data_IF_513673385038
#
_entry.id   IF_513673385038
#
_cell.length_a   1.000
_cell.length_b   1.000
_cell.length_c   1.000
_cell.angle_alpha   90.00
_cell.angle_beta   90.00
_cell.angle_gamma   90.00
#
_symmetry.space_group_name_H-M   'P 1'
#
loop_
_entity.id
_entity.type
_entity.pdbx_description
1 polymer ?
#
# COMPACT_ATOMS: atom_id res chain seq x y z
N UNK A 1 -27.21 -7.85 15.41
CA UNK A 1 -26.48 -8.25 15.07
C UNK A 1 -26.51 -8.23 13.27
N UNK A 2 -25.91 -7.56 12.41
CA UNK A 2 -25.84 -7.17 10.99
C UNK A 2 -25.03 -8.57 10.30
N UNK A 3 -26.04 -9.63 9.90
CA UNK A 3 -25.00 -10.40 9.39
C UNK A 3 -25.18 -10.27 7.62
N UNK A 4 -24.07 -9.21 7.37
CA UNK A 4 -23.41 -9.04 6.09
C UNK A 4 -22.10 -9.65 6.39
N UNK A 5 -22.02 -10.77 6.11
CA UNK A 5 -20.37 -11.60 5.62
C UNK A 5 -19.89 -11.35 4.70
N UNK A 6 -18.64 -10.63 4.89
CA UNK A 6 -17.76 -10.09 3.85
C UNK A 6 -18.20 -8.59 3.29
N UNK A 7 -17.13 -8.35 3.42
CA UNK A 7 -17.48 -6.80 2.28
C UNK A 7 -16.78 -6.78 1.41
N UNK A 8 -16.96 -5.94 0.39
CA UNK A 8 -16.14 -5.45 -0.81
C UNK A 8 -14.55 -5.51 -0.61
N UNK A 9 -14.36 -5.04 0.69
CA UNK A 9 -12.68 -4.80 0.89
C UNK A 9 -12.23 -5.97 1.31
N UNK A 10 -13.35 -6.94 1.79
CA UNK A 10 -12.25 -8.42 2.04
C UNK A 10 -12.47 -8.81 0.64
N UNK A 11 -13.84 -8.95 0.08
CA UNK A 11 -13.21 -9.38 -1.79
C UNK A 11 -12.27 -8.68 -2.37
N UNK A 12 -11.57 -7.55 -2.53
CA UNK A 12 -10.60 -6.92 -2.95
C UNK A 12 -8.89 -7.61 -2.45
N UNK A 13 -9.45 -7.35 -0.79
CA UNK A 13 -7.71 -8.08 -0.18
C UNK A 13 -7.93 -9.42 -0.42
N UNK A 14 -8.42 -10.38 -0.54
CA UNK A 14 -8.53 -11.86 -1.21
C UNK A 14 -8.05 -11.65 -2.11
N UNK A 15 -8.56 -11.06 -3.34
CA UNK A 15 -8.34 -10.95 -4.71
C UNK A 15 -6.80 -10.90 -4.97
N UNK A 16 -6.53 -9.46 -4.15
CA UNK A 16 -5.10 -9.07 -4.47
C UNK A 16 -3.96 -10.25 -3.97
N UNK A 17 -4.34 -11.13 -3.04
CA UNK A 17 -3.65 -11.92 -2.34
C UNK A 17 -3.58 -13.22 -3.21
N UNK A 18 -4.56 -13.71 -3.94
CA UNK A 18 -4.68 -14.68 -4.47
C UNK A 18 -4.30 -14.41 -5.43
N UNK A 19 -4.23 -13.20 -6.21
CA UNK A 19 -3.58 -13.27 -8.03
C UNK A 19 -2.23 -12.65 -7.70
N UNK A 20 -1.92 -12.19 -6.07
CA UNK A 20 -0.49 -12.18 -6.27
C UNK A 20 0.25 -13.84 -5.87
N UNK A 21 -0.36 -14.59 -5.02
CA UNK A 21 0.34 -16.23 -5.35
C UNK A 21 -0.07 -16.55 -6.08
N UNK A 22 -0.78 -16.30 -7.28
CA UNK A 22 -1.14 -17.22 -8.53
C UNK A 22 -0.33 -16.69 -9.74
N UNK A 23 0.29 -15.19 -9.65
CA UNK A 23 1.25 -14.81 -10.36
C UNK A 23 2.76 -15.31 -10.59
N UNK A 24 2.93 -15.34 -8.62
CA UNK A 24 3.75 -15.88 -8.60
C UNK A 24 4.18 -17.64 -8.59
N UNK A 25 3.06 -18.10 -8.74
CA UNK A 25 3.02 -20.03 -9.34
C UNK A 25 3.70 -19.93 -10.61
N UNK A 26 2.46 -18.93 -11.01
CA UNK A 26 3.02 -19.19 -12.84
C UNK A 26 4.17 -18.89 -13.23
N UNK A 27 5.21 -17.87 -12.42
CA UNK A 27 6.35 -17.09 -12.52
C UNK A 27 7.79 -18.25 -12.19
N UNK A 28 7.18 -19.05 -10.47
CA UNK A 28 8.23 -19.52 -10.34
C UNK A 28 9.22 -19.30 -9.31
N UNK A 29 9.75 -19.39 -8.25
CA UNK A 29 10.48 -19.31 -7.01
C UNK A 29 11.84 -17.95 -7.17
N UNK A 30 12.35 -18.70 -8.56
CA UNK A 30 13.42 -17.85 -8.54
C UNK A 30 12.84 -16.37 -8.70
N UNK A 31 12.38 -16.43 -9.63
CA UNK A 31 12.17 -14.81 -10.75
C UNK A 31 10.87 -14.18 -9.23
N UNK A 32 10.70 -15.34 -8.13
CA UNK A 32 10.46 -14.26 -7.46
C UNK A 32 10.65 -14.17 -5.89
N UNK A 33 11.85 -14.79 -5.49
CA UNK A 33 12.97 -14.25 -4.71
C UNK A 33 13.41 -13.05 -5.21
N UNK A 34 14.11 -12.91 -6.76
CA UNK A 34 14.48 -11.34 -6.81
C UNK A 34 13.52 -10.31 -7.04
N UNK A 35 12.34 -10.67 -7.29
CA UNK A 35 11.24 -9.61 -7.43
C UNK A 35 10.77 -9.14 -5.98
N UNK A 36 11.21 -10.31 -4.40
CA UNK A 36 11.10 -9.83 -3.23
C UNK A 36 12.15 -9.25 -3.01
N UNK A 37 13.35 -9.04 -3.09
CA UNK A 37 14.27 -8.41 -2.70
C UNK A 37 14.16 -6.81 -3.51
N UNK A 38 14.10 -7.07 -4.68
CA UNK A 38 13.90 -5.71 -5.45
C UNK A 38 12.84 -5.18 -4.70
N UNK A 39 11.58 -5.72 -4.81
CA UNK A 39 10.34 -4.95 -3.48
C UNK A 39 11.18 -4.93 -2.10
N UNK A 40 11.83 -5.14 -1.31
CA UNK A 40 12.33 -4.69 -0.12
C UNK A 40 13.45 -3.88 -0.50
N UNK A 41 14.67 -3.52 -1.62
CA UNK A 41 15.63 -2.83 -1.86
C UNK A 41 14.68 -1.53 -2.24
N UNK A 42 13.07 -1.58 -3.48
CA UNK A 42 12.84 -0.41 -3.61
C UNK A 42 11.96 0.12 -2.19
N UNK A 43 11.34 -0.12 -1.05
CA UNK A 43 11.12 -0.44 -0.11
C UNK A 43 12.16 0.88 1.14
N UNK A 44 13.12 0.10 1.12
CA UNK A 44 14.40 0.69 2.07
C UNK A 44 14.83 1.90 1.04
N UNK A 45 15.10 2.13 -0.49
CA UNK A 45 14.96 3.44 -0.97
C UNK A 45 13.94 3.97 -0.96
N UNK A 46 13.09 4.08 -1.19
CA UNK A 46 12.04 4.69 -1.39
C UNK A 46 11.79 5.38 0.00
N UNK A 47 11.87 4.64 1.02
CA UNK A 47 11.60 5.20 2.25
C UNK A 47 12.92 6.34 3.37
N UNK A 48 13.87 5.79 2.87
CA UNK A 48 15.15 7.22 2.94
C UNK A 48 15.40 7.97 2.02
N UNK A 49 15.23 8.24 0.56
CA UNK A 49 15.08 9.25 -0.50
C UNK A 49 13.70 9.86 -0.26
N UNK A 50 12.60 9.57 0.10
CA UNK A 50 11.36 9.90 0.01
C UNK A 50 11.15 11.51 0.24
N UNK A 51 11.68 11.90 1.10
CA UNK A 51 11.51 13.46 1.37
C UNK A 51 12.60 14.29 0.07
N UNK A 52 13.77 13.75 -0.30
CA UNK A 52 14.83 14.38 -1.46
C UNK A 52 13.81 14.43 -2.21
N UNK A 53 13.05 13.71 -2.85
CA UNK A 53 12.36 13.63 -3.91
C UNK A 53 11.11 14.04 -3.91
N UNK A 54 10.49 14.49 -2.84
CA UNK A 54 9.20 15.34 -2.66
C UNK A 54 9.49 16.37 -2.93
N UNK A 55 10.96 16.83 -2.53
CA UNK A 55 11.27 18.37 -1.97
C UNK A 55 11.00 18.70 -3.61
N UNK A 56 11.64 18.32 -4.27
CA UNK A 56 11.50 18.19 -6.02
C UNK A 56 9.77 19.27 -5.99
N UNK A 57 8.89 18.88 -5.43
CA UNK A 57 7.85 18.86 -5.57
C UNK A 57 7.05 20.38 -5.13
N UNK A 58 7.85 20.91 -4.33
CA UNK A 58 7.47 21.63 -3.37
C UNK A 58 6.56 23.08 -4.11
N UNK A 59 6.95 23.42 -5.47
CA UNK A 59 6.08 24.46 -6.19
C UNK A 59 4.83 23.94 -6.81
N UNK A 60 4.21 22.56 -6.76
CA UNK A 60 3.12 22.10 -6.76
C UNK A 60 2.21 21.35 -6.00
N UNK A 61 2.96 21.56 -4.82
CA UNK A 61 2.45 20.35 -3.98
C UNK A 61 2.45 21.64 -2.71
N UNK A 62 2.28 21.44 -1.67
CA UNK A 62 2.21 22.57 -0.66
C UNK A 62 2.46 21.60 0.89
N UNK A 63 1.49 20.71 0.74
CA UNK A 63 1.53 19.43 1.88
C UNK A 63 2.76 19.03 1.60
N UNK A 64 4.25 19.02 2.94
CA UNK A 64 4.74 17.83 2.96
C UNK A 64 4.54 16.60 3.14
N UNK A 65 3.17 15.82 3.25
CA UNK A 65 3.27 14.70 3.60
C UNK A 65 2.76 14.19 2.23
N UNK A 66 1.98 14.59 1.39
CA UNK A 66 1.93 14.41 0.13
C UNK A 66 2.88 14.77 -1.06
N UNK A 67 3.61 15.44 -0.46
CA UNK A 67 5.20 15.25 -1.27
C UNK A 67 6.11 14.06 -0.63
N UNK A 68 6.02 13.52 0.32
CA UNK A 68 6.98 12.67 0.79
C UNK A 68 6.70 11.24 0.71
N UNK A 69 4.66 10.87 0.43
CA UNK A 69 4.32 10.08 -0.35
C UNK A 69 4.36 10.06 -2.16
N UNK A 70 4.62 11.28 -2.62
CA UNK A 70 4.44 11.04 -3.95
C UNK A 70 5.81 11.09 -4.42
N UNK A 71 6.82 11.38 -3.09
CA UNK A 71 8.69 10.83 -3.76
C UNK A 71 8.89 9.79 -3.14
N UNK A 72 8.20 8.78 -2.31
CA UNK A 72 8.02 7.50 -2.01
C UNK A 72 7.53 6.41 -2.86
N UNK A 73 6.33 6.78 -3.86
CA UNK A 73 5.66 6.53 -4.52
C UNK A 73 6.62 6.38 -6.04
N UNK A 74 7.52 7.12 -6.31
CA UNK A 74 7.98 7.69 -7.39
C UNK A 74 9.44 6.95 -7.65
N UNK A 75 10.01 6.71 -6.34
CA UNK A 75 11.20 6.17 -6.10
C UNK A 75 11.09 4.56 -6.45
N UNK A 76 9.78 4.11 -5.04
CA UNK A 76 9.50 2.84 -5.43
C UNK A 76 8.95 1.92 -6.53
N UNK A 77 8.60 2.94 -7.07
CA UNK A 77 8.22 2.38 -8.95
C UNK A 77 8.89 2.35 -10.01
N UNK A 78 10.10 3.51 -9.66
CA UNK A 78 11.55 3.33 -10.49
C UNK A 78 11.96 2.09 -9.89
N UNK A 79 12.34 1.89 -8.54
CA UNK A 79 12.97 0.48 -8.11
C UNK A 79 12.57 -0.68 -9.12
N UNK A 80 10.74 -0.90 -8.74
CA UNK A 80 10.23 -1.65 -9.23
C UNK A 80 10.49 -2.17 -10.92
N UNK A 81 10.51 -1.13 -11.30
CA UNK A 81 10.58 -0.69 -13.12
C UNK A 81 12.11 -1.34 -13.43
N UNK A 82 12.87 -1.30 -12.52
CA UNK A 82 14.79 -1.10 -12.54
C UNK A 82 14.28 -2.78 -12.60
N UNK A 83 13.94 -2.81 -11.19
CA UNK A 83 14.09 -4.89 -10.82
C UNK A 83 13.32 -5.03 -11.72
N UNK A 84 12.53 -4.79 -12.42
CA UNK A 84 11.46 -5.95 -13.10
C UNK A 84 12.74 -6.50 -14.94
N UNK A 85 12.72 -4.96 -15.09
CA UNK A 85 14.17 -5.06 -16.27
C UNK A 85 15.24 -5.78 -15.90
N UNK A 86 15.80 -5.76 -14.52
CA UNK A 86 16.75 -6.81 -14.59
C UNK A 86 16.57 -8.14 -14.68
N UNK A 87 15.36 -8.07 -13.80
CA UNK A 87 14.79 -9.81 -13.64
C UNK A 87 14.46 -10.59 -15.02
N UNK A 88 14.08 -9.54 -15.82
CA UNK A 88 13.87 -9.80 -17.29
C UNK A 88 15.13 -10.56 -17.77
N UNK A 89 16.45 -9.77 -17.73
CA UNK A 89 17.73 -9.90 -18.36
C UNK A 89 17.79 -11.83 -17.77
N UNK A 90 18.32 -11.55 -16.64
CA UNK A 90 18.59 -12.28 -16.12
C UNK A 90 17.55 -13.88 -16.18
N UNK A 91 16.34 -14.01 -16.49
CA UNK A 91 15.78 -14.80 -16.93
C UNK A 91 16.00 -15.75 -18.77
N UNK A 92 16.53 -14.82 -19.19
CA UNK A 92 17.01 -14.90 -20.68
C UNK A 92 18.10 -16.20 -20.62
N UNK A 93 18.99 -15.73 -19.60
CA UNK A 93 20.10 -16.29 -19.50
C UNK A 93 19.59 -18.22 -18.58
N UNK A 94 18.88 -18.58 -17.72
CA UNK A 94 18.15 -19.15 -17.04
C UNK A 94 17.21 -20.17 -17.92
N UNK A 95 16.82 -19.89 -18.96
CA UNK A 95 15.47 -20.52 -19.76
C UNK A 95 16.32 -21.76 -20.60
N UNK A 96 17.97 -21.71 -20.68
CA UNK A 96 18.39 -22.53 -21.59
C UNK A 96 18.70 -23.95 -20.63
N UNK A 97 18.50 -24.01 -19.58
CA UNK A 97 19.01 -24.97 -18.31
C UNK A 97 17.61 -25.89 -18.01
N UNK A 98 16.53 -26.25 -18.44
CA UNK A 98 15.69 -27.33 -18.54
C UNK A 98 14.59 -26.30 -17.24
N UNK A 99 13.19 -27.46 -18.06
CA UNK A 99 12.02 -27.20 -16.81
C UNK A 99 12.05 -26.87 -15.33
N UNK A 100 10.56 -26.23 -14.94
CA UNK A 100 11.17 -25.29 -13.69
C UNK A 100 9.92 -26.68 -12.90
N UNK A 101 10.46 -27.09 -12.12
CA UNK A 101 10.28 -28.23 -11.00
C UNK A 101 9.01 -28.08 -10.51
N UNK A 102 7.90 -28.55 -10.08
CA UNK A 102 6.51 -28.13 -9.77
C UNK A 102 6.85 -27.72 -8.00
N UNK A 103 7.77 -28.28 -7.46
CA UNK A 103 8.37 -27.71 -5.82
C UNK A 103 9.13 -25.70 -5.94
N UNK A 104 9.64 -25.44 -6.97
CA UNK A 104 10.05 -24.62 -7.43
C UNK A 104 8.74 -23.31 -7.67
N UNK A 105 7.84 -23.86 -8.05
CA UNK A 105 6.14 -23.17 -8.33
C UNK A 105 5.96 -23.27 -7.05
N UNK A 106 5.52 -23.91 -6.07
CA UNK A 106 5.19 -23.62 -4.51
C UNK A 106 5.70 -22.99 -4.19
N UNK A 107 7.26 -22.69 -4.06
CA UNK A 107 7.86 -21.92 -2.97
C UNK A 107 7.60 -20.32 -3.73
N UNK A 108 7.05 -20.33 -5.03
CA UNK A 108 6.71 -18.92 -5.49
C UNK A 108 5.36 -18.75 -5.31
N UNK A 109 4.27 -19.41 -4.20
CA UNK A 109 2.94 -19.25 -3.77
C UNK A 109 3.13 -18.25 -2.64
N UNK A 110 4.66 -19.18 -1.57
CA UNK A 110 4.84 -18.01 -0.17
C UNK A 110 5.35 -16.90 -0.68
N UNK A 111 6.37 -16.66 -1.60
CA UNK A 111 7.07 -15.22 -1.46
C UNK A 111 5.58 -14.60 -2.20
N UNK A 112 4.88 -15.13 -3.16
CA UNK A 112 3.80 -14.11 -3.66
C UNK A 112 2.92 -13.65 -2.60
N UNK A 113 2.50 -15.04 -1.62
CA UNK A 113 1.92 -14.14 -0.26
C UNK A 113 2.28 -13.19 0.47
N UNK A 114 4.00 -13.24 0.55
CA UNK A 114 4.20 -12.13 1.39
C UNK A 114 4.47 -10.78 0.66
N UNK A 115 4.56 -10.54 -0.88
CA UNK A 115 4.64 -9.90 -1.27
C UNK A 115 3.26 -8.93 -1.33
N UNK A 116 1.99 -10.12 -1.54
CA UNK A 116 0.76 -10.05 -1.74
C UNK A 116 0.46 -9.00 0.03
N UNK A 117 0.82 -9.87 0.77
CA UNK A 117 0.53 -9.37 2.40
C UNK A 117 1.06 -7.51 2.90
N UNK A 118 2.46 -7.59 1.86
CA UNK A 118 3.00 -6.27 1.58
C UNK A 118 2.41 -4.84 1.25
N UNK A 119 1.71 -5.34 -0.55
CA UNK A 119 0.74 -4.90 -0.77
C UNK A 119 -0.64 -4.80 -0.28
N UNK A 120 -1.24 -5.02 0.19
CA UNK A 120 -2.37 -5.21 0.94
C UNK A 120 -1.99 -4.12 2.09
N UNK A 121 -1.05 -4.09 3.07
CA UNK A 121 -0.09 -3.18 4.10
C UNK A 121 -0.49 -1.76 3.26
N UNK A 122 0.64 -2.00 2.49
CA UNK A 122 0.59 -0.54 2.13
C UNK A 122 -0.23 0.59 1.30
N UNK A 123 -1.24 -0.17 1.02
CA UNK A 123 -2.76 0.35 0.61
C UNK A 123 -3.71 0.79 1.72
N UNK A 124 -3.64 -0.16 3.26
CA UNK A 124 -4.39 0.14 4.36
C UNK A 124 -3.72 1.24 4.79
N UNK A 125 -2.48 1.46 4.92
CA UNK A 125 -1.59 2.14 5.33
C UNK A 125 -2.11 3.74 4.50
N UNK A 126 -2.05 3.37 3.47
CA UNK A 126 -2.60 5.29 2.52
C UNK A 126 -4.27 5.22 3.06
N UNK A 127 -4.82 4.05 3.09
CA UNK A 127 -6.82 4.78 3.35
C UNK A 127 -6.08 5.12 4.94
N UNK A 128 -5.95 4.41 5.59
CA UNK A 128 -5.65 4.81 7.40
C UNK A 128 -5.14 6.55 7.40
N UNK A 129 -4.13 6.97 6.51
CA UNK A 129 -3.60 8.68 6.34
C UNK A 129 -4.50 9.20 5.55
N UNK A 130 -5.33 8.86 4.78
CA UNK A 130 -6.29 9.77 4.64
C UNK A 130 -7.68 9.88 5.42
N UNK A 131 -7.74 9.12 6.64
CA UNK A 131 -8.75 9.28 7.27
C UNK A 131 -8.17 9.64 8.42
N UNK A 132 -6.97 9.78 8.76
CA UNK A 132 -6.22 9.64 10.52
C UNK A 132 -6.59 11.42 11.07
N UNK A 133 -7.12 11.19 12.38
CA UNK A 133 -7.34 12.38 12.70
C UNK A 133 -7.10 12.31 14.27
N UNK A 134 -5.93 13.00 14.57
CA UNK A 134 -5.93 14.08 15.74
C UNK A 134 -5.11 12.88 16.86
N UNK A 135 -5.48 11.48 17.05
CA UNK A 135 -4.91 10.74 17.59
C UNK A 135 -4.12 9.42 16.78
N UNK A 136 -3.30 8.80 17.43
CA UNK A 136 -2.22 8.01 16.85
C UNK A 136 -2.52 7.22 16.82
N UNK A 137 -3.73 6.65 16.51
CA UNK A 137 -4.91 5.36 16.10
C UNK A 137 -4.61 5.15 14.63
N UNK A 138 -4.18 4.39 13.75
CA UNK A 138 -5.00 3.55 12.90
C UNK A 138 -6.32 3.99 12.76
N UNK A 139 -6.82 4.78 11.85
CA UNK A 139 -8.47 5.29 11.53
C UNK A 139 -8.55 4.97 10.02
N UNK A 140 -9.48 3.66 9.79
CA UNK A 140 -10.03 3.86 8.79
C UNK A 140 -11.59 4.27 8.88
N UNK A 141 -11.77 4.42 7.15
CA UNK A 141 -13.46 4.55 6.66
C UNK A 141 -14.21 3.37 7.34
N UNK A 142 -15.58 3.98 7.96
CA UNK A 142 -16.40 2.69 8.26
C UNK A 142 -16.55 1.59 7.31
N UNK A 143 -16.29 1.50 6.30
CA UNK A 143 -16.02 0.39 5.08
C UNK A 143 -15.08 -0.53 5.19
N UNK A 144 -14.01 0.50 5.56
CA UNK A 144 -12.36 -0.64 5.42
C UNK A 144 -12.52 -1.04 7.24
N UNK A 145 -13.27 -0.61 8.06
CA UNK A 145 -12.82 -0.75 9.24
C UNK A 145 -14.33 -2.29 9.32
N UNK A 146 -15.13 -2.52 9.07
CA UNK A 146 -16.62 -3.88 8.81
C UNK A 146 -15.60 -4.81 8.02
N UNK A 147 -14.47 -4.20 7.31
CA UNK A 147 -13.70 -5.55 6.80
C UNK A 147 -13.09 -6.45 7.80
N UNK A 148 -12.73 -8.17 7.74
CA UNK A 148 -13.02 -9.04 8.67
C UNK A 148 -11.28 -9.39 8.43
N UNK A 149 -10.97 -8.77 7.26
CA UNK A 149 -8.96 -8.57 7.06
C UNK A 149 -8.68 -8.18 7.25
N UNK A 150 -9.09 -6.67 7.34
CA UNK A 150 -7.79 -5.43 7.66
C UNK A 150 -7.61 -6.15 8.90
N UNK A 151 -7.78 -6.41 10.45
CA UNK A 151 -7.09 -6.28 11.27
C UNK A 151 -5.90 -7.58 10.92
N UNK A 152 -5.45 -8.47 10.49
CA UNK A 152 -4.85 -9.60 10.01
C UNK A 152 -3.28 -8.29 10.00
N UNK A 153 -3.77 -7.69 8.90
CA UNK A 153 -2.68 -6.38 8.40
C UNK A 153 -2.04 -5.50 9.25
N UNK A 154 -2.96 -5.02 10.23
CA UNK A 154 -2.18 -4.14 11.13
C UNK A 154 -1.19 -3.95 11.38
N UNK A 155 -0.55 -5.57 12.32
CA UNK A 155 0.61 -5.65 12.80
C UNK A 155 2.28 -5.04 11.49
N UNK A 156 1.61 -5.45 10.26
CA UNK A 156 2.50 -5.04 9.31
C UNK A 156 2.44 -3.27 8.86
N UNK A 157 1.34 -2.81 9.10
CA UNK A 157 0.37 -1.58 8.97
C UNK A 157 1.35 -0.51 9.74
N UNK A 158 1.36 -1.11 11.03
CA UNK A 158 1.71 0.01 12.42
C UNK A 158 3.05 -0.45 12.15
N UNK A 159 4.08 -1.63 11.68
CA UNK A 159 5.46 -1.45 11.12
C UNK A 159 5.76 -0.60 10.28
N UNK A 160 5.05 -0.32 9.27
CA UNK A 160 5.60 0.21 8.18
C UNK A 160 5.16 1.75 8.43
N UNK A 161 3.97 2.28 9.61
CA UNK A 161 3.47 3.48 10.49
C UNK A 161 5.04 3.92 10.71
N UNK A 162 5.95 2.99 11.41
CA UNK A 162 7.19 3.50 12.44
C UNK A 162 8.14 4.30 11.34
N UNK A 163 8.11 4.09 9.96
CA UNK A 163 8.92 4.79 8.94
C UNK A 163 8.65 5.46 8.25
N UNK A 164 7.21 6.08 8.45
CA UNK A 164 6.48 7.46 8.37
C UNK A 164 7.35 8.54 8.94
N UNK A 165 7.69 9.94 9.01
CA UNK A 165 7.87 10.61 9.45
C UNK A 165 6.84 11.59 9.89
N UNK A 166 6.98 12.36 11.25
CA UNK A 166 5.93 12.58 12.10
C UNK A 166 5.26 13.91 11.00
N UNK A 167 5.47 13.75 10.31
CA UNK A 167 4.95 15.42 9.10
C UNK A 167 3.64 15.12 9.10
N UNK A 168 3.33 13.86 8.33
CA UNK A 168 2.08 13.32 8.16
C UNK A 168 1.50 13.33 9.53
N UNK A 169 1.60 13.39 10.41
CA UNK A 169 0.65 13.55 11.39
C UNK A 169 -0.23 15.08 11.07
N UNK A 170 0.95 16.36 10.64
CA UNK A 170 0.36 17.56 10.01
C UNK A 170 -0.47 17.81 9.04
N UNK A 171 -0.57 16.61 8.01
CA UNK A 171 -1.69 16.49 6.94
C UNK A 171 -2.76 15.59 7.23
N UNK A 172 -3.25 15.05 8.02
CA UNK A 172 -4.39 14.64 8.79
C UNK A 172 -4.91 15.96 9.53
N UNK A 173 -4.21 17.01 9.90
CA UNK A 173 -4.78 17.60 10.43
C UNK A 173 -5.29 18.98 9.81
N UNK A 174 -4.93 18.80 8.69
CA UNK A 174 -5.26 20.05 7.97
C UNK A 174 -6.23 19.30 6.90
N UNK A 175 -6.33 18.26 6.31
CA UNK A 175 -7.41 17.54 5.77
C UNK A 175 -9.04 17.71 6.63
N UNK A 176 -8.40 17.78 7.95
CA UNK A 176 -9.86 18.20 8.70
C UNK A 176 -10.27 19.28 8.88
N UNK A 177 -8.91 20.44 8.62
CA UNK A 177 -9.82 22.06 8.24
C UNK A 177 -10.08 22.29 7.45
N UNK A 178 -9.71 21.08 6.21
CA UNK A 178 -10.68 21.89 4.74
C UNK A 178 -11.88 20.57 4.64
N UNK A 179 -11.99 20.04 5.72
CA UNK A 179 -13.25 19.25 5.19
C UNK A 179 -14.59 20.11 5.44
N UNK A 180 -15.79 20.25 4.52
CA UNK A 180 -16.74 21.25 5.02
C UNK A 180 -17.17 20.35 6.48
N UNK A 181 -17.48 21.13 7.31
CA UNK A 181 -18.11 21.17 8.51
C UNK A 181 -19.33 20.07 8.67
N UNK A 182 -19.78 19.16 8.80
CA UNK A 182 -21.69 18.84 9.30
C UNK A 182 -22.36 19.90 10.01
N UNK A 183 -21.57 20.97 10.40
CA UNK A 183 -22.64 22.08 10.74
C UNK A 183 -23.34 22.55 9.47
N UNK A 184 -22.58 22.74 7.82
CA UNK A 184 -22.70 23.34 6.81
C UNK A 184 -24.61 22.33 6.45
N UNK A 185 -24.25 21.20 6.17
CA UNK A 185 -25.60 20.31 6.44
C UNK A 185 -26.34 20.17 7.12
N UNK A 186 -26.22 20.51 8.49
CA UNK A 186 -27.31 20.92 9.41
C UNK A 186 -28.13 22.09 9.50
N UNK A 187 -27.32 23.50 9.12
CA UNK A 187 -28.05 24.67 8.73
C UNK A 187 -28.59 24.65 7.26
N UNK A 188 -28.50 23.77 6.01
CA UNK A 188 -28.83 24.21 5.13
C UNK A 188 -30.49 23.09 5.00
N UNK A 189 -30.57 21.69 6.08
CA UNK A 189 -31.73 21.37 6.17
C UNK A 189 -32.67 22.07 7.50
N UNK A 190 -31.86 22.98 7.92
CA UNK A 190 -33.04 23.81 8.67
C UNK A 190 -33.64 24.94 7.58
N UNK A 191 -33.03 25.75 6.71
CA UNK A 191 -33.31 26.57 5.84
C UNK A 191 -34.43 26.35 4.61
N UNK A 192 -33.81 25.01 4.57
CA UNK A 192 -35.11 24.04 3.01
C UNK A 192 -36.28 24.19 4.04
N UNK A 193 -36.98 24.66 5.27
CA UNK A 193 -38.23 23.96 5.50
C UNK A 193 -39.02 25.48 6.11
N UNK A 194 -38.68 26.34 5.26
CA UNK A 194 -39.36 27.87 5.62
C UNK A 194 -40.30 28.18 4.26
#
# INVERSE_FOLDING_TARGET
MNMSGFNWVDLLIAVLLLLSMFISFLRGFWREVISLGVWILGLAVGLHFADEVGNLFTRWIQSTSLRYLVGFVLIFTIALLIGAFVNNLIHQSIHKAGGVSFTNRFLGIIFGAVRGVALVSILLLLVSMGSRGSSDQLKYPAVVKAARLVPYFNPVVLWLNTFLPDQMAKLSAWVKSEAPSDDIAANIMIDGSA
#
